data_IF_030798524178
#
_entry.id   IF_030798524178
#
_cell.length_a   1.000
_cell.length_b   1.000
_cell.length_c   1.000
_cell.angle_alpha   90.00
_cell.angle_beta   90.00
_cell.angle_gamma   90.00
#
_symmetry.space_group_name_H-M   'P 1'
#
loop_
_entity.id
_entity.type
_entity.pdbx_description
1 polymer ?
#
# COMPACT_ATOMS: atom_id res chain seq x y z
N UNK A 1 23.11 -4.23 63.59
CA UNK A 1 23.55 -2.82 63.21
C UNK A 1 23.53 -3.30 61.79
N UNK A 2 22.60 -3.36 60.66
CA UNK A 2 22.35 -3.07 59.33
C UNK A 2 22.47 -1.84 58.58
N UNK A 3 23.06 -1.87 57.52
CA UNK A 3 22.82 0.06 56.94
C UNK A 3 21.66 -0.21 56.53
N UNK A 4 21.09 0.99 56.40
CA UNK A 4 20.12 1.49 55.83
C UNK A 4 20.72 2.16 54.24
N UNK A 5 20.37 1.60 53.22
CA UNK A 5 21.12 2.07 52.06
C UNK A 5 19.85 2.93 51.63
N UNK A 6 20.23 4.12 51.95
CA UNK A 6 19.42 5.63 51.16
C UNK A 6 19.23 5.18 50.05
N UNK A 7 18.73 4.89 49.05
CA UNK A 7 18.42 5.18 47.35
C UNK A 7 18.34 6.71 47.66
N UNK A 8 19.17 6.66 46.14
CA UNK A 8 19.48 8.23 45.65
C UNK A 8 17.93 8.50 44.80
N UNK A 9 17.76 9.90 44.92
CA UNK A 9 16.97 10.50 43.90
C UNK A 9 17.05 10.03 42.55
N UNK A 10 18.56 9.96 42.11
CA UNK A 10 19.13 9.65 40.57
C UNK A 10 18.73 8.14 40.55
N UNK A 11 18.86 7.28 41.55
CA UNK A 11 18.42 5.97 41.00
C UNK A 11 16.91 5.74 40.72
N UNK A 12 16.04 6.39 41.92
CA UNK A 12 14.59 6.78 41.57
C UNK A 12 13.89 6.91 39.68
N UNK A 13 14.85 8.08 39.29
CA UNK A 13 14.38 8.77 38.22
C UNK A 13 14.80 8.06 37.01
N UNK A 14 15.86 6.85 36.51
CA UNK A 14 16.59 6.38 35.81
C UNK A 14 15.90 5.04 35.31
N UNK A 15 15.40 4.64 36.66
CA UNK A 15 14.42 3.24 36.19
C UNK A 15 12.81 3.42 35.70
N UNK A 16 12.24 4.80 36.04
CA UNK A 16 10.88 5.77 35.84
C UNK A 16 11.36 6.08 34.27
N UNK A 17 12.21 6.35 33.59
CA UNK A 17 12.36 6.86 32.12
C UNK A 17 12.18 5.49 31.18
N UNK A 18 12.74 4.33 31.83
CA UNK A 18 13.48 3.22 31.17
C UNK A 18 11.82 2.31 30.68
N UNK A 19 11.36 2.45 32.10
CA UNK A 19 9.85 1.46 32.16
C UNK A 19 8.74 2.57 31.37
N UNK A 20 8.62 3.86 31.48
CA UNK A 20 7.63 4.78 30.60
C UNK A 20 8.03 4.42 29.20
N UNK A 21 9.49 4.20 29.09
CA UNK A 21 9.78 3.88 27.38
C UNK A 21 9.73 2.89 26.92
N UNK A 22 9.62 1.71 27.65
CA UNK A 22 9.12 0.10 27.28
C UNK A 22 7.97 0.28 26.88
N UNK A 23 6.77 0.83 28.28
CA UNK A 23 5.59 1.29 28.33
C UNK A 23 4.82 1.85 26.86
N UNK A 24 5.81 2.98 26.05
CA UNK A 24 5.57 3.78 24.99
C UNK A 24 5.96 2.79 23.91
N UNK A 25 6.81 2.05 23.90
CA UNK A 25 7.28 1.07 22.90
C UNK A 25 6.28 0.55 22.80
N UNK A 26 5.88 -0.71 24.02
CA UNK A 26 4.25 -1.32 24.08
C UNK A 26 3.44 -1.01 22.94
N UNK A 27 3.33 0.16 23.74
CA UNK A 27 1.68 1.45 22.87
C UNK A 27 1.79 1.95 21.64
N UNK A 28 3.24 1.35 21.02
CA UNK A 28 3.29 1.71 19.42
C UNK A 28 2.70 -0.18 18.62
N UNK A 29 1.55 1.28 17.60
CA UNK A 29 1.19 -0.06 16.70
C UNK A 29 1.99 -0.86 15.80
N UNK A 30 2.79 -0.92 15.95
CA UNK A 30 3.72 -1.94 15.55
C UNK A 30 5.27 -2.54 16.10
N UNK A 31 5.63 -3.03 16.09
CA UNK A 31 7.20 -3.75 16.91
C UNK A 31 7.46 -4.05 15.42
N UNK A 32 9.00 -3.02 15.65
CA UNK A 32 10.13 -3.16 14.83
C UNK A 32 10.78 -4.85 14.55
N UNK A 33 10.12 -5.56 13.59
CA UNK A 33 10.61 -7.02 13.25
C UNK A 33 12.32 -6.58 13.29
N UNK A 34 13.26 -7.32 13.66
CA UNK A 34 14.90 -7.80 13.00
C UNK A 34 14.72 -8.07 11.61
N UNK A 35 15.11 -7.63 10.96
CA UNK A 35 15.59 -7.69 9.69
C UNK A 35 16.38 -9.33 9.64
N UNK A 36 15.43 -10.13 9.20
CA UNK A 36 15.91 -11.53 9.00
C UNK A 36 17.28 -11.35 8.07
N UNK A 37 18.31 -12.73 8.02
CA UNK A 37 18.69 -12.84 6.72
C UNK A 37 18.57 -12.44 5.45
N UNK A 38 19.04 -12.15 4.59
CA UNK A 38 18.20 -12.20 3.20
C UNK A 38 18.33 -13.06 2.54
N UNK A 39 17.20 -13.78 2.14
CA UNK A 39 16.91 -14.94 1.22
C UNK A 39 17.02 -14.07 0.00
N UNK A 40 17.87 -15.57 -0.77
CA UNK A 40 18.39 -15.12 -2.39
C UNK A 40 17.02 -16.15 -3.24
N UNK A 41 16.11 -15.62 -3.46
CA UNK A 41 14.94 -16.53 -4.26
C UNK A 41 15.84 -16.36 -5.58
N UNK A 42 16.03 -17.24 -6.29
CA UNK A 42 16.55 -17.09 -8.16
C UNK A 42 15.55 -16.82 -8.68
N UNK A 43 15.50 -14.89 -8.45
CA UNK A 43 14.87 -13.98 -9.60
C UNK A 43 15.31 -14.48 -11.03
N UNK A 44 14.11 -14.97 -11.73
CA UNK A 44 13.83 -15.30 -13.22
C UNK A 44 14.37 -14.09 -13.93
N UNK A 45 15.08 -14.29 -15.40
CA UNK A 45 15.12 -12.90 -15.85
C UNK A 45 13.96 -11.59 -15.70
N UNK A 46 14.38 -10.48 -15.81
CA UNK A 46 13.27 -9.68 -15.94
C UNK A 46 12.52 -9.71 -16.77
N UNK A 47 11.18 -9.73 -17.09
CA UNK A 47 10.39 -9.83 -17.99
C UNK A 47 9.53 -8.58 -18.21
N UNK A 48 10.53 -7.32 -17.69
CA UNK A 48 9.72 -5.85 -17.87
C UNK A 48 10.91 -5.04 -18.84
N UNK A 49 10.04 -4.63 -19.81
CA UNK A 49 10.89 -3.98 -20.85
C UNK A 49 11.47 -2.55 -20.32
N UNK A 50 12.57 -2.38 -20.59
CA UNK A 50 13.39 -1.09 -20.40
C UNK A 50 12.14 0.17 -20.17
N UNK A 51 11.53 0.22 -21.62
CA UNK A 51 11.37 1.38 -21.88
C UNK A 51 9.83 1.61 -20.81
N UNK A 52 9.32 0.74 -19.86
CA UNK A 52 8.15 0.91 -18.71
C UNK A 52 8.96 0.99 -17.50
N UNK A 53 10.11 1.10 -17.09
CA UNK A 53 10.73 1.53 -15.91
C UNK A 53 10.12 3.03 -15.29
N UNK A 54 10.18 3.48 -14.21
CA UNK A 54 9.69 3.87 -13.57
C UNK A 54 10.43 5.40 -13.87
N UNK A 55 11.89 4.97 -14.26
CA UNK A 55 12.72 6.58 -14.84
C UNK A 55 12.20 7.24 -15.93
N UNK A 56 11.26 6.24 -16.75
CA UNK A 56 10.80 6.76 -17.73
C UNK A 56 9.48 7.19 -18.02
N UNK A 57 8.91 7.54 -16.70
CA UNK A 57 7.44 8.00 -16.11
C UNK A 57 7.65 9.63 -16.18
N UNK A 58 6.80 9.99 -16.98
CA UNK A 58 6.18 11.25 -16.85
C UNK A 58 6.44 11.85 -15.55
N UNK A 59 7.34 13.10 -15.23
CA UNK A 59 7.50 13.88 -13.86
C UNK A 59 6.34 14.26 -13.25
N UNK A 60 5.22 14.85 -14.15
CA UNK A 60 4.34 15.24 -13.51
C UNK A 60 3.47 14.10 -12.40
N UNK A 61 3.54 12.61 -12.75
CA UNK A 61 3.11 11.28 -12.38
C UNK A 61 3.48 11.81 -10.52
N UNK A 62 5.38 12.24 -10.99
CA UNK A 62 6.05 11.93 -9.38
C UNK A 62 5.59 13.03 -8.69
N UNK A 63 4.91 13.76 -8.88
CA UNK A 63 4.58 14.89 -7.70
C UNK A 63 3.55 14.91 -6.97
N UNK A 64 2.42 14.07 -7.30
CA UNK A 64 1.02 13.50 -6.74
C UNK A 64 0.17 14.58 -6.56
N UNK A 65 -0.16 15.49 -8.00
CA UNK A 65 -0.48 16.68 -8.09
C UNK A 65 -1.75 16.19 -8.60
N UNK A 66 -2.10 15.10 -9.58
CA UNK A 66 -3.31 14.31 -10.23
C UNK A 66 -3.86 13.22 -9.99
N UNK A 67 -5.01 12.89 -9.90
CA UNK A 67 -5.85 11.84 -9.50
C UNK A 67 -5.67 10.95 -10.41
N UNK A 68 -5.56 9.38 -10.43
CA UNK A 68 -5.75 8.09 -10.82
C UNK A 68 -4.40 7.80 -11.23
N UNK A 69 -3.61 8.14 -10.80
CA UNK A 69 -1.91 7.55 -10.63
C UNK A 69 -2.28 6.41 -9.69
N UNK A 70 -2.14 5.11 -9.71
CA UNK A 70 -1.55 4.16 -8.30
C UNK A 70 -0.77 3.33 -8.18
N UNK A 71 -0.20 3.34 -6.74
CA UNK A 71 0.77 2.23 -6.55
C UNK A 71 -0.13 0.58 -6.40
N UNK A 72 0.37 0.01 -6.85
CA UNK A 72 0.14 -1.29 -6.66
C UNK A 72 0.94 -2.46 -5.91
N UNK A 73 0.69 -3.43 -4.55
CA UNK A 73 1.07 -4.00 -4.71
C UNK A 73 0.56 -5.74 -3.72
N UNK A 74 0.80 -6.64 -3.82
CA UNK A 74 0.70 -7.74 -2.93
C UNK A 74 0.67 -8.24 -1.60
N UNK A 75 -0.13 -8.11 -0.86
CA UNK A 75 -0.22 -8.83 0.95
C UNK A 75 -0.19 -10.01 0.15
N UNK A 76 0.75 -11.28 0.64
CA UNK A 76 0.89 -12.38 0.51
C UNK A 76 0.45 -12.86 1.46
N UNK A 77 -0.56 -14.08 1.70
CA UNK A 77 -0.89 -15.03 2.96
C UNK A 77 -0.31 -16.19 3.15
N UNK A 78 -0.38 -17.66 4.06
CA UNK A 78 0.00 -18.06 4.46
C UNK A 78 0.74 -18.87 3.01
N UNK A 79 2.05 -19.27 3.53
CA UNK A 79 3.12 -20.15 2.76
C UNK A 79 3.14 -19.51 0.66
N UNK A 80 2.51 -18.16 0.95
CA UNK A 80 2.45 -17.56 -0.27
C UNK A 80 1.53 -18.38 -1.57
N UNK A 81 0.58 -18.72 -0.60
CA UNK A 81 -0.66 -19.40 -1.63
C UNK A 81 -1.67 -18.94 -1.82
N UNK A 82 -1.82 -17.79 -1.08
CA UNK A 82 -3.22 -16.78 -1.43
C UNK A 82 -2.86 -15.12 -0.96
N UNK A 83 -3.21 -14.32 -2.26
CA UNK A 83 -3.07 -12.89 -1.74
C UNK A 83 -3.87 -12.15 -2.24
N UNK A 84 -4.06 -10.67 -1.70
CA UNK A 84 -4.78 -9.70 -1.84
C UNK A 84 -4.15 -9.11 -2.69
N UNK A 85 -4.22 -7.84 -3.49
CA UNK A 85 -3.94 -7.01 -3.96
C UNK A 85 -4.21 -5.83 -3.57
N UNK A 86 -3.27 -4.93 -3.47
CA UNK A 86 -3.50 -3.48 -3.03
C UNK A 86 -3.31 -2.53 -3.94
N UNK A 87 -4.20 -1.41 -4.12
CA UNK A 87 -4.06 -0.45 -4.76
C UNK A 87 -3.78 0.65 -4.07
N UNK A 88 -3.41 1.64 -3.90
CA UNK A 88 -3.32 3.10 -3.59
C UNK A 88 -3.25 3.94 -4.23
N UNK A 89 -3.81 5.28 -4.17
CA UNK A 89 -3.86 6.17 -5.19
C UNK A 89 -2.89 7.08 -4.67
N UNK A 90 -2.07 7.85 -5.13
CA UNK A 90 -1.12 8.49 -5.13
C UNK A 90 -1.14 10.10 -4.47
N UNK A 91 -2.41 10.62 -5.20
CA UNK A 91 -2.83 11.98 -4.15
C UNK A 91 -3.47 11.66 -3.07
N UNK A 92 -4.17 11.21 -3.08
CA UNK A 92 -5.58 11.14 -2.42
C UNK A 92 -5.57 10.01 -1.26
N UNK A 93 -4.37 9.25 -1.50
CA UNK A 93 -4.48 7.99 -0.62
C UNK A 93 -5.70 6.85 -0.38
N UNK A 94 -6.26 6.67 -1.48
CA UNK A 94 -7.38 6.30 -1.37
C UNK A 94 -6.97 4.61 -1.50
N UNK A 95 -7.52 4.16 -0.57
CA UNK A 95 -7.26 2.58 -0.57
C UNK A 95 -8.41 1.79 -1.44
N UNK A 96 -8.02 0.49 -2.74
CA UNK A 96 -8.60 -0.47 -3.04
C UNK A 96 -8.15 -1.98 -2.82
N UNK A 97 -8.76 -2.44 -2.14
CA UNK A 97 -8.10 -4.08 -2.04
C UNK A 97 -8.78 -5.12 -2.84
N UNK A 98 -8.09 -5.73 -3.48
CA UNK A 98 -8.36 -6.60 -4.78
C UNK A 98 -8.77 -7.86 -4.11
N UNK A 99 -9.60 -8.85 -4.08
CA UNK A 99 -9.27 -10.32 -4.06
C UNK A 99 -8.99 -11.02 -4.79
N UNK A 100 -7.74 -11.74 -5.10
CA UNK A 100 -7.23 -12.51 -6.03
C UNK A 100 -7.82 -13.78 -5.86
N UNK A 101 -8.00 -14.68 -6.76
CA UNK A 101 -8.52 -15.85 -6.97
C UNK A 101 -7.63 -17.14 -6.73
N UNK A 102 -6.51 -16.60 -6.91
CA UNK A 102 -4.91 -17.41 -7.07
C UNK A 102 -3.99 -16.34 -7.19
N UNK A 103 -2.64 -16.95 -6.81
CA UNK A 103 -1.11 -16.25 -6.86
C UNK A 103 -0.52 -16.07 -8.65
N UNK A 104 -1.63 -16.24 -9.69
CA UNK A 104 -1.31 -16.66 -11.08
C UNK A 104 -1.26 -14.89 -11.20
N UNK A 105 -0.38 -14.44 -12.59
CA UNK A 105 -0.11 -13.53 -13.26
C UNK A 105 -1.65 -13.17 -13.98
N UNK A 106 -2.06 -14.11 -14.21
CA UNK A 106 -4.18 -14.01 -14.82
C UNK A 106 -4.35 -13.72 -13.46
N UNK A 107 -4.31 -14.43 -12.64
CA UNK A 107 -5.39 -13.90 -10.88
C UNK A 107 -5.30 -12.52 -10.46
N UNK A 108 -4.17 -12.12 -10.87
CA UNK A 108 -3.40 -10.77 -10.71
C UNK A 108 -4.21 -9.91 -11.34
N UNK A 109 -4.17 -10.03 -12.90
CA UNK A 109 -4.85 -8.95 -14.18
C UNK A 109 -6.29 -9.24 -13.56
N UNK A 110 -6.60 -10.24 -13.76
CA UNK A 110 -8.78 -10.52 -13.51
C UNK A 110 -8.69 -9.34 -11.91
N UNK A 111 -8.22 -9.42 -11.16
CA UNK A 111 -8.57 -9.20 -9.46
C UNK A 111 -8.63 -7.71 -9.75
N UNK A 112 -7.72 -6.90 -10.06
CA UNK A 112 -7.35 -5.62 -10.16
C UNK A 112 -8.09 -4.75 -11.57
N UNK A 113 -8.30 -5.63 -12.69
CA UNK A 113 -9.58 -5.56 -13.68
C UNK A 113 -10.68 -4.98 -13.17
N UNK A 114 -11.32 -5.90 -12.31
CA UNK A 114 -12.40 -5.93 -11.34
C UNK A 114 -12.62 -4.93 -10.85
N UNK A 115 -12.14 -4.61 -9.71
CA UNK A 115 -11.77 -3.06 -8.86
C UNK A 115 -12.00 -2.00 -9.71
N UNK A 116 -10.76 -2.17 -10.99
CA UNK A 116 -10.53 -0.48 -11.55
C UNK A 116 -11.57 -0.48 -12.40
N UNK A 117 -12.35 -1.69 -13.27
CA UNK A 117 -12.98 -0.96 -13.76
C UNK A 117 -14.41 -0.21 -13.33
N UNK A 118 -14.54 -0.56 -11.68
CA UNK A 118 -15.41 0.44 -11.42
C UNK A 118 -15.14 1.92 -10.80
N UNK A 119 -13.84 2.16 -11.47
CA UNK A 119 -13.43 3.34 -11.27
C UNK A 119 -14.02 3.95 -12.68
N UNK A 120 -14.12 5.57 -12.72
CA UNK A 120 -14.39 6.24 -13.70
C UNK A 120 -12.77 6.48 -14.86
N UNK A 121 -12.95 6.72 -15.77
CA UNK A 121 -11.60 6.68 -16.47
C UNK A 121 -10.87 7.79 -16.53
N UNK A 122 -10.73 9.10 -15.72
CA UNK A 122 -10.25 10.34 -15.21
C UNK A 122 -9.59 9.80 -13.72
N UNK A 123 -9.97 8.69 -13.05
CA UNK A 123 -9.09 7.97 -12.59
C UNK A 123 -8.05 7.02 -12.71
N UNK A 124 -8.29 6.54 -13.87
CA UNK A 124 -7.17 5.28 -14.42
C UNK A 124 -6.36 5.44 -14.96
N UNK A 125 -5.41 6.35 -14.70
CA UNK A 125 -4.55 6.96 -15.75
C UNK A 125 -3.54 6.13 -16.04
N UNK A 126 -2.45 5.85 -14.63
CA UNK A 126 -1.47 4.84 -14.21
C UNK A 126 -1.40 3.90 -13.20
N UNK A 127 -0.74 3.29 -13.38
CA UNK A 127 -0.36 1.94 -12.06
C UNK A 127 1.11 1.68 -12.37
N UNK A 128 2.09 1.71 -10.80
CA UNK A 128 3.17 1.83 -10.84
C UNK A 128 3.05 0.14 -10.35
N UNK A 129 4.31 -0.44 -10.20
CA UNK A 129 4.29 -1.97 -9.56
C UNK A 129 5.67 -2.18 -9.21
N UNK A 130 6.01 -3.10 -8.55
CA UNK A 130 7.16 -3.86 -8.54
C UNK A 130 7.61 -4.83 -9.95
N UNK A 131 8.44 -5.49 -10.07
CA UNK A 131 8.73 -6.70 -11.13
C UNK A 131 8.63 -7.80 -10.99
N UNK A 132 7.64 -7.98 -9.80
CA UNK A 132 7.22 -9.70 -9.41
C UNK A 132 6.50 -10.07 -10.65
N UNK A 133 6.72 -11.55 -10.85
CA UNK A 133 5.99 -11.97 -11.64
C UNK A 133 5.13 -12.45 -12.00
N UNK A 134 3.71 -11.79 -10.68
CA UNK A 134 2.41 -11.17 -10.88
C UNK A 134 2.39 -10.40 -11.43
N UNK A 135 2.89 -9.65 -12.23
CA UNK A 135 2.69 -8.39 -13.52
C UNK A 135 3.33 -8.84 -14.75
N UNK A 136 3.35 -10.31 -15.15
CA UNK A 136 3.90 -10.64 -16.66
C UNK A 136 2.88 -10.47 -17.71
N UNK A 137 1.17 -10.29 -17.10
CA UNK A 137 0.13 -9.78 -17.84
C UNK A 137 -0.07 -8.40 -17.94
N UNK A 138 0.90 -7.66 -17.64
CA UNK A 138 0.89 -6.54 -17.39
C UNK A 138 0.23 -5.47 -18.41
N UNK A 139 0.92 -5.77 -19.98
CA UNK A 139 -0.04 -5.55 -21.42
C UNK A 139 -1.41 -5.36 -21.50
N UNK A 140 -1.65 -6.63 -21.27
CA UNK A 140 -3.24 -6.78 -21.04
C UNK A 140 -3.96 -6.23 -20.11
N UNK A 141 -3.12 -6.43 -19.21
CA UNK A 141 -3.99 -4.95 -17.93
C UNK A 141 -4.05 -3.66 -18.57
N UNK A 142 -2.84 -3.42 -18.91
CA UNK A 142 -2.95 -2.16 -19.38
C UNK A 142 -4.15 -1.61 -20.55
N UNK A 143 -3.95 -2.26 -21.76
CA UNK A 143 -5.02 -2.79 -22.46
C UNK A 143 -6.68 -2.44 -22.37
N UNK A 144 -6.76 -3.57 -21.48
CA UNK A 144 -7.90 -3.65 -20.56
C UNK A 144 -8.31 -2.39 -19.97
N UNK A 145 -8.06 -2.01 -19.13
CA UNK A 145 -8.06 -0.73 -18.38
C UNK A 145 -7.84 0.61 -18.78
N UNK A 146 -7.42 0.81 -20.01
CA UNK A 146 -6.80 2.05 -20.78
C UNK A 146 -6.03 2.85 -19.89
N UNK A 147 -4.65 2.26 -18.77
CA UNK A 147 -4.01 3.24 -18.33
C UNK A 147 -2.51 2.61 -18.83
N UNK A 148 -1.54 3.49 -18.11
CA UNK A 148 -0.41 3.31 -18.35
C UNK A 148 0.25 2.48 -17.02
N UNK A 149 1.26 1.70 -17.80
CA UNK A 149 1.99 0.41 -16.20
C UNK A 149 3.30 0.78 -16.52
N UNK A 150 3.80 0.61 -14.86
CA UNK A 150 5.14 1.45 -14.59
C UNK A 150 5.89 0.77 -13.66
N UNK A 151 7.07 0.61 -13.87
CA UNK A 151 7.91 -0.63 -12.91
C UNK A 151 9.00 0.19 -12.25
N UNK A 152 8.89 -0.07 -10.80
CA UNK A 152 10.05 0.28 -10.02
C UNK A 152 11.34 -0.43 -10.57
N UNK A 153 12.40 0.00 -10.19
CA UNK A 153 14.00 0.20 -10.40
C UNK A 153 14.01 -1.03 -8.99
N UNK A 154 14.67 -2.25 -9.76
CA UNK A 154 15.49 -3.10 -8.82
C UNK A 154 16.20 -2.17 -7.38
N UNK A 155 15.97 -2.92 -6.07
CA UNK A 155 16.38 -2.40 -5.06
C UNK A 155 16.02 -1.14 -4.42
N UNK A 156 15.23 -0.35 -5.19
CA UNK A 156 14.63 0.85 -5.15
C UNK A 156 13.20 0.69 -3.97
N UNK A 157 12.80 0.10 -3.29
CA UNK A 157 11.69 0.21 -2.17
C UNK A 157 11.32 1.64 -2.38
N UNK A 158 12.13 2.49 -1.86
CA UNK A 158 11.70 3.95 -1.89
C UNK A 158 10.61 4.77 -2.80
N UNK A 159 10.62 3.86 -3.89
CA UNK A 159 9.63 4.17 -5.22
C UNK A 159 8.16 4.27 -5.01
N UNK A 160 8.03 3.24 -3.95
CA UNK A 160 6.51 2.74 -3.54
C UNK A 160 6.38 2.90 -2.21
N UNK A 161 7.16 4.31 -1.43
CA UNK A 161 6.58 4.70 -0.15
C UNK A 161 5.31 4.36 -0.04
N UNK A 162 4.18 4.67 -0.46
CA UNK A 162 2.69 4.42 0.18
C UNK A 162 2.17 3.42 0.11
N UNK A 163 2.89 2.38 -0.19
CA UNK A 163 2.39 1.05 -0.32
C UNK A 163 2.87 0.28 0.98
N UNK A 164 3.98 0.55 1.50
CA UNK A 164 4.86 -0.02 2.30
C UNK A 164 4.08 0.50 4.03
N UNK A 165 3.63 1.62 3.77
CA UNK A 165 2.93 2.18 5.11
C UNK A 165 1.40 1.53 4.76
N UNK A 166 0.75 1.67 4.43
CA UNK A 166 -0.74 0.81 3.82
C UNK A 166 -1.01 -0.24 3.95
N UNK A 167 0.38 -1.04 3.75
CA UNK A 167 0.36 -2.87 4.15
C UNK A 167 0.73 -3.08 5.46
N UNK A 168 1.18 -2.12 6.19
CA UNK A 168 1.79 -2.12 7.89
C UNK A 168 0.72 -2.00 8.54
N UNK A 169 -0.69 -0.89 7.74
CA UNK A 169 -1.92 -1.04 8.21
C UNK A 169 -3.05 -2.25 7.88
N UNK A 170 -2.67 -2.33 6.79
CA UNK A 170 -3.88 -3.90 6.27
C UNK A 170 -3.40 -5.00 7.07
N UNK A 171 -1.90 -5.17 7.56
CA UNK A 171 -1.63 -6.05 8.53
C UNK A 171 -2.33 -6.48 9.61
N UNK A 172 -3.01 -5.87 10.47
CA UNK A 172 -3.83 -5.14 11.16
C UNK A 172 -5.26 -6.18 11.33
N UNK A 173 -5.72 -5.77 10.18
CA UNK A 173 -6.94 -6.68 9.58
C UNK A 173 -6.48 -7.72 8.47
N UNK A 174 -5.45 -8.25 8.11
CA UNK A 174 -4.91 -9.46 7.14
C UNK A 174 -3.45 -9.94 7.51
N UNK A 175 -3.61 -10.81 9.12
CA UNK A 175 -2.14 -10.59 9.97
C UNK A 175 -1.45 -11.68 8.86
N UNK A 176 -0.03 -11.44 9.15
CA UNK A 176 0.96 -12.52 8.33
C UNK A 176 0.96 -14.14 8.72
N UNK A 177 0.63 -14.67 7.99
CA UNK A 177 0.78 -16.32 7.65
C UNK A 177 -1.04 -16.68 7.71
N UNK A 178 -1.77 -15.69 7.83
CA UNK A 178 -3.05 -16.26 7.61
C UNK A 178 -3.54 -16.48 6.39
N UNK A 179 -4.33 -17.74 5.77
CA UNK A 179 -4.83 -17.98 4.71
C UNK A 179 -5.85 -16.59 4.43
N UNK A 180 -5.49 -15.93 3.09
CA UNK A 180 -6.40 -14.50 2.81
C UNK A 180 -6.74 -14.63 1.30
N UNK A 181 -7.37 -16.42 1.06
CA UNK A 181 -8.37 -16.81 0.02
C UNK A 181 -9.91 -17.06 0.47
N UNK A 182 -9.69 -16.74 2.29
CA UNK A 182 -11.13 -16.37 3.00
C UNK A 182 -11.58 -15.11 2.71
N UNK A 183 -11.30 -14.09 3.19
CA UNK A 183 -11.75 -12.81 3.13
C UNK A 183 -12.34 -12.64 2.12
N UNK A 184 -13.67 -12.50 2.20
CA UNK A 184 -14.87 -11.85 0.61
C UNK A 184 -13.98 -10.36 0.39
N UNK A 185 -14.79 -10.24 -1.10
CA UNK A 185 -14.57 -9.21 -1.56
C UNK A 185 -15.44 -7.89 -0.86
N UNK A 186 -16.53 -8.26 -0.15
CA UNK A 186 -17.46 -7.16 0.94
C UNK A 186 -16.42 -7.27 1.82
N UNK A 187 -16.02 -7.64 2.56
CA UNK A 187 -14.71 -8.05 3.48
C UNK A 187 -13.79 -6.61 3.75
N UNK A 188 -13.12 -7.01 2.59
CA UNK A 188 -12.32 -6.10 1.73
C UNK A 188 -12.53 -4.76 1.80
N UNK A 189 -13.88 -4.68 1.27
CA UNK A 189 -14.19 -3.28 1.19
C UNK A 189 -14.44 -2.45 2.27
N UNK A 190 -15.22 -3.54 3.22
CA UNK A 190 -15.51 -2.93 4.48
C UNK A 190 -13.98 -2.47 5.63
N UNK A 191 -12.90 -3.32 4.96
CA UNK A 191 -11.58 -2.45 5.12
C UNK A 191 -11.09 -1.67 4.96
N UNK A 192 -11.09 -1.55 3.39
CA UNK A 192 -11.10 -0.51 2.68
C UNK A 192 -11.47 0.92 2.89
N UNK A 193 -12.83 0.49 3.08
CA UNK A 193 -13.44 1.83 3.96
C UNK A 193 -13.18 2.30 5.55
N UNK A 194 -12.75 1.69 6.36
CA UNK A 194 -12.35 1.74 7.59
C UNK A 194 -11.00 2.89 7.51
N UNK A 195 -10.46 2.32 6.36
CA UNK A 195 -8.70 2.90 6.04
C UNK A 195 -9.18 4.16 5.62
N UNK A 196 -9.86 4.36 4.41
CA UNK A 196 -10.35 5.44 4.01
C UNK A 196 -10.86 6.54 4.24
N UNK A 197 -11.60 6.13 5.68
CA UNK A 197 -12.48 7.10 6.35
C UNK A 197 -11.24 7.83 8.23
N UNK A 198 -10.15 7.35 7.48
CA UNK A 198 -8.89 7.58 8.38
C UNK A 198 -8.67 8.78 8.09
N UNK A 199 -8.20 10.24 8.83
CA UNK A 199 -7.33 11.12 9.19
C UNK A 199 -6.02 10.96 8.97
N UNK A 200 -5.08 11.37 7.62
CA UNK A 200 -4.30 11.88 7.19
C UNK A 200 -3.11 12.80 7.07
N UNK A 201 -2.31 13.11 8.34
CA UNK A 201 -1.76 14.00 8.62
C UNK A 201 -0.98 14.76 6.92
N UNK A 202 -0.76 13.88 6.19
CA UNK A 202 -0.03 13.58 4.56
C UNK A 202 -1.43 14.64 4.28
N UNK A 203 -2.82 14.50 4.40
CA UNK A 203 -3.61 15.20 3.38
C UNK A 203 -4.39 16.79 4.57
N UNK A 204 -3.38 16.80 5.05
CA UNK A 204 -4.18 18.22 6.61
C UNK A 204 -5.08 17.56 7.42
N UNK A 205 -4.96 16.52 8.08
CA UNK A 205 -5.68 15.45 8.36
C UNK A 205 -6.90 15.05 7.87
N UNK A 206 -7.24 15.28 6.66
CA UNK A 206 -8.58 14.92 6.04
C UNK A 206 -8.20 13.39 5.51
N UNK A 207 -9.55 12.92 5.64
CA UNK A 207 -9.82 11.49 5.22
C UNK A 207 -9.40 11.25 3.59
N UNK A 208 -8.57 10.39 3.42
CA UNK A 208 -8.59 9.50 1.64
C UNK A 208 -10.20 9.90 0.75
N UNK A 209 -11.15 9.48 2.01
CA UNK A 209 -12.39 9.40 1.52
C UNK A 209 -12.84 10.84 0.86
N UNK A 210 -12.39 11.93 1.95
CA UNK A 210 -13.13 13.37 1.43
C UNK A 210 -12.16 13.85 0.39
N UNK A 211 -10.87 13.62 -0.19
CA UNK A 211 -10.22 13.86 -0.88
C UNK A 211 -10.51 13.38 -2.47
N UNK A 212 -10.57 12.32 -2.05
CA UNK A 212 -11.21 11.46 -3.01
C UNK A 212 -12.83 11.99 -3.95
N UNK A 213 -13.60 12.30 -2.89
CA UNK A 213 -14.87 13.05 -3.30
C UNK A 213 -14.68 14.25 -4.07
N UNK A 214 -14.01 15.13 -3.37
CA UNK A 214 -13.50 16.19 -3.79
C UNK A 214 -13.08 16.20 -5.24
N UNK A 215 -11.79 15.24 -5.76
CA UNK A 215 -11.41 14.90 -6.92
C UNK A 215 -12.51 14.55 -7.92
N UNK A 216 -13.35 13.83 -7.46
CA UNK A 216 -14.81 13.57 -8.59
C UNK A 216 -15.64 14.68 -8.44
N UNK A 217 -15.90 15.30 -7.84
CA UNK A 217 -16.56 16.31 -7.80
C UNK A 217 -16.35 17.54 -8.92
N UNK A 218 -14.08 17.74 -9.02
CA UNK A 218 -14.11 18.64 -9.47
C UNK A 218 -13.97 18.32 -10.85
N UNK A 219 -14.05 16.60 -11.13
CA UNK A 219 -13.60 16.84 -12.52
C UNK A 219 -15.50 16.57 -13.07
N UNK A 220 -16.50 16.31 -12.27
CA UNK A 220 -17.63 16.61 -12.29
C UNK A 220 -18.01 18.22 -13.08
N UNK A 221 -17.63 18.77 -12.43
CA UNK A 221 -18.14 20.59 -12.72
C UNK A 221 -17.19 20.67 -13.60
N UNK A 222 -16.17 19.92 -14.03
CA UNK A 222 -15.10 20.55 -15.38
C UNK A 222 -15.91 20.34 -16.68
N UNK A 223 -16.29 18.97 -17.06
CA UNK A 223 -17.09 18.81 -17.81
C UNK A 223 -18.36 19.17 -17.90
N UNK A 224 -19.26 19.61 -16.65
CA UNK A 224 -20.02 20.12 -17.17
C UNK A 224 -19.80 21.73 -17.67
N UNK A 225 -18.96 22.52 -17.45
CA UNK A 225 -18.41 23.63 -18.12
C UNK A 225 -17.95 23.57 -19.73
N UNK A 226 -17.51 22.15 -20.66
CA UNK A 226 -16.86 22.26 -21.24
C UNK A 226 -17.85 21.31 -22.45
N UNK A 227 -19.59 21.22 -21.87
CA UNK A 227 -20.41 20.52 -22.59
C UNK A 227 -21.15 21.47 -23.26
#
# INVERSE_FOLDING_TARGET
>A
MSPSGKVTPEQLFSGSLHALKQGMIQALRQAKTSRGTRRTTAAGASFVPESLRIVHRPEDIKHRRVSGHWEGDFIKGAFNRSAIGTLVERKTRFVILCRMDGCTAGDAMEGFTRQMKKLPAFLRQSLTYDRGSEMACHADLSKRLKLDVWFCDPHAPWQRGSNENTNGLLRQFLPKGTDLSLPSQTMLNDIACLLNGRPRQTLGWRTPEEVMAEEMAKWSSGVALDS
#
